data_IF_951876434222
#
_entry.id   IF_951876434222
#
_cell.length_a   1.000
_cell.length_b   1.000
_cell.length_c   1.000
_cell.angle_alpha   90.00
_cell.angle_beta   90.00
_cell.angle_gamma   90.00
#
_symmetry.space_group_name_H-M   'P 1'
#
loop_
_entity.id
_entity.type
_entity.pdbx_description
1 polymer ?
#
# COMPACT_ATOMS: atom_id res chain seq x y z
N UNK A 1 10.51 -4.57 -18.61
CA UNK A 1 9.56 -4.45 -18.16
C UNK A 1 8.16 -4.81 -18.86
N UNK A 2 7.62 -3.61 -19.45
CA UNK A 2 6.59 -3.82 -21.00
C UNK A 2 7.22 -5.10 -22.22
N UNK A 3 8.35 -4.58 -22.46
CA UNK A 3 8.74 -6.15 -23.72
C UNK A 3 8.40 -7.55 -23.17
N UNK A 4 8.96 -7.40 -21.92
CA UNK A 4 8.96 -8.82 -21.19
C UNK A 4 7.24 -9.45 -21.21
N UNK A 5 6.37 -8.39 -20.61
CA UNK A 5 4.79 -8.55 -20.45
C UNK A 5 4.47 -8.97 -21.93
N UNK A 6 4.90 -8.03 -23.08
CA UNK A 6 4.17 -8.70 -24.40
C UNK A 6 4.90 -10.31 -24.82
N UNK A 7 6.31 -10.52 -24.47
CA UNK A 7 6.54 -11.65 -24.64
C UNK A 7 5.94 -12.87 -23.71
N UNK A 8 5.06 -12.48 -22.70
CA UNK A 8 4.52 -13.32 -22.01
C UNK A 8 3.00 -13.54 -22.19
N UNK A 9 2.58 -12.97 -23.54
CA UNK A 9 1.36 -12.46 -23.85
C UNK A 9 0.18 -11.72 -22.96
N UNK A 10 0.94 -11.12 -21.69
CA UNK A 10 0.54 -10.28 -21.01
C UNK A 10 -0.31 -9.02 -21.19
N UNK A 11 -1.52 -9.16 -21.51
CA UNK A 11 -1.51 -7.79 -22.02
C UNK A 11 -2.15 -7.11 -20.87
N UNK A 12 -1.35 -5.88 -20.20
CA UNK A 12 -1.60 -4.84 -19.59
C UNK A 12 -2.46 -4.12 -19.68
N UNK A 13 -3.48 -3.72 -19.95
CA UNK A 13 -4.15 -2.72 -20.50
C UNK A 13 -4.87 -1.74 -19.23
N UNK A 14 -3.28 -1.45 -18.18
CA UNK A 14 -4.23 -0.17 -17.55
C UNK A 14 -3.51 1.28 -17.52
N UNK A 15 -4.32 1.89 -16.82
CA UNK A 15 -4.46 3.53 -17.23
C UNK A 15 -3.17 3.66 -16.36
N UNK A 16 -2.39 4.80 -16.06
CA UNK A 16 -1.86 4.89 -15.48
C UNK A 16 -1.89 5.58 -14.20
N UNK A 17 -1.14 4.87 -12.90
CA UNK A 17 -1.62 5.45 -11.62
C UNK A 17 -1.05 6.52 -11.18
N UNK A 18 -1.88 7.29 -10.74
CA UNK A 18 -1.09 8.67 -9.69
C UNK A 18 -1.65 8.40 -8.46
N UNK A 19 -0.47 7.82 -7.85
CA UNK A 19 -0.72 8.51 -6.11
C UNK A 19 -0.77 9.06 -5.69
N UNK A 20 -1.60 10.02 -4.94
CA UNK A 20 -1.77 10.91 -3.58
C UNK A 20 -1.40 10.56 -2.31
N UNK A 21 -0.39 10.11 -1.85
CA UNK A 21 -0.44 9.78 -0.27
C UNK A 21 -0.61 11.04 0.91
N UNK A 22 -1.36 10.11 1.74
CA UNK A 22 -1.48 10.91 2.94
C UNK A 22 -1.53 10.29 4.29
N UNK A 23 -0.78 10.52 5.21
CA UNK A 23 -0.29 9.77 6.54
C UNK A 23 -1.15 10.26 7.31
N UNK A 24 -2.12 9.41 8.32
CA UNK A 24 -2.95 9.05 9.22
C UNK A 24 -2.00 9.62 10.59
N UNK A 25 -2.40 11.21 11.55
CA UNK A 25 -1.62 10.69 12.57
C UNK A 25 -2.86 11.29 13.89
N UNK A 26 -2.33 10.61 15.20
CA UNK A 26 -3.12 10.87 15.97
C UNK A 26 -4.55 11.93 16.40
N UNK A 27 -3.57 12.99 16.02
CA UNK A 27 -4.22 14.54 15.79
C UNK A 27 -4.55 14.64 14.63
N UNK A 28 -4.69 14.11 13.63
CA UNK A 28 -5.37 14.70 12.05
C UNK A 28 -7.34 15.03 12.34
N UNK A 29 -6.57 16.41 11.88
CA UNK A 29 -8.09 16.74 11.42
C UNK A 29 -8.94 16.33 10.43
N UNK A 30 -10.31 15.97 11.02
CA UNK A 30 -11.18 15.83 9.57
C UNK A 30 -10.69 16.85 8.49
N UNK A 31 -10.35 17.73 8.70
CA UNK A 31 -10.54 18.79 7.23
C UNK A 31 -9.30 18.59 6.39
N UNK A 32 -8.31 17.95 7.41
CA UNK A 32 -7.39 17.78 6.29
C UNK A 32 -7.45 16.77 5.78
N UNK A 33 -8.02 15.96 6.13
CA UNK A 33 -8.67 14.51 5.60
C UNK A 33 -9.38 14.76 4.20
N UNK A 34 -10.30 16.07 4.23
CA UNK A 34 -11.45 16.18 3.61
C UNK A 34 -10.36 17.39 2.76
N UNK A 35 -9.53 17.76 2.93
CA UNK A 35 -8.55 19.10 1.82
C UNK A 35 -8.12 17.73 0.73
N UNK A 36 -7.34 16.74 1.61
CA UNK A 36 -6.60 15.68 0.29
C UNK A 36 -7.38 15.05 -0.54
N UNK A 37 -8.46 14.77 -0.13
CA UNK A 37 -9.87 14.05 -0.39
C UNK A 37 -9.85 14.83 -1.80
N UNK A 38 -10.23 16.39 -1.49
CA UNK A 38 -10.95 17.48 -2.35
C UNK A 38 -9.35 17.70 -3.71
N UNK A 39 -8.46 17.96 -3.36
CA UNK A 39 -7.32 17.64 -3.96
C UNK A 39 -7.22 16.39 -4.71
N UNK A 40 -7.37 15.26 -4.35
CA UNK A 40 -7.30 14.33 -5.24
C UNK A 40 -8.74 14.31 -6.09
N UNK A 41 -9.58 14.21 -5.55
CA UNK A 41 -10.90 14.50 -6.58
C UNK A 41 -10.49 15.28 -8.01
N UNK A 42 -9.83 16.27 -7.51
CA UNK A 42 -9.32 17.37 -8.96
C UNK A 42 -8.69 17.12 -10.02
N UNK A 43 -7.52 15.99 -9.24
CA UNK A 43 -7.03 15.14 -10.42
C UNK A 43 -7.61 13.58 -11.12
N UNK A 44 -8.84 13.86 -11.05
CA UNK A 44 -9.14 12.45 -11.00
C UNK A 44 -10.04 12.65 -12.38
N UNK A 45 -9.70 13.95 -13.17
CA UNK A 45 -10.60 13.62 -14.39
C UNK A 45 -9.80 13.65 -15.96
N UNK A 46 -8.19 13.00 -15.17
CA UNK A 46 -7.88 12.79 -16.48
C UNK A 46 -8.60 11.22 -17.04
N UNK A 47 -8.10 11.39 -18.17
CA UNK A 47 -8.83 9.74 -19.06
C UNK A 47 -7.72 9.04 -19.05
N UNK A 48 -6.45 9.00 -18.99
CA UNK A 48 -5.39 8.24 -19.25
C UNK A 48 -4.90 7.93 -17.84
N UNK A 49 -4.85 8.73 -16.59
CA UNK A 49 -4.49 8.38 -15.41
C UNK A 49 -5.57 8.15 -14.50
N UNK A 50 -5.15 6.50 -13.98
CA UNK A 50 -6.16 6.57 -12.34
C UNK A 50 -5.65 7.32 -11.47
N UNK A 51 -6.04 8.40 -10.58
CA UNK A 51 -5.74 9.25 -9.53
C UNK A 51 -6.40 8.39 -8.53
N UNK A 52 -5.40 7.89 -7.50
CA UNK A 52 -6.20 7.67 -6.53
C UNK A 52 -5.33 8.10 -5.15
N UNK A 53 -6.03 7.75 -3.79
CA UNK A 53 -5.23 8.38 -2.46
C UNK A 53 -5.04 7.38 -1.50
N UNK A 54 -3.85 7.11 -1.23
CA UNK A 54 -3.03 6.07 -0.33
C UNK A 54 -3.23 6.90 0.94
N UNK A 55 -3.93 6.46 2.59
CA UNK A 55 -3.86 6.31 3.49
C UNK A 55 -2.80 5.65 3.89
N UNK A 56 -1.83 6.06 4.51
CA UNK A 56 -1.28 5.07 5.65
C UNK A 56 -1.07 5.74 6.72
N UNK A 57 -1.30 4.93 7.57
CA UNK A 57 -2.37 4.67 8.93
C UNK A 57 -3.94 5.10 9.13
N UNK A 58 -4.28 4.15 8.28
CA UNK A 58 -5.54 4.57 7.94
C UNK A 58 -6.97 3.71 9.43
N UNK A 59 -6.28 3.38 10.03
CA UNK A 59 -7.08 3.07 11.04
C UNK A 59 -7.22 4.71 12.12
N UNK A 60 -6.51 5.46 12.00
CA UNK A 60 -6.94 6.94 12.40
C UNK A 60 -7.57 7.60 12.14
N UNK A 61 -7.95 7.54 10.15
CA UNK A 61 -8.63 8.04 9.41
C UNK A 61 -10.43 7.99 9.60
N UNK A 62 -11.02 9.56 9.68
CA UNK A 62 -12.67 8.83 9.75
C UNK A 62 -12.56 9.24 8.20
N UNK A 63 -12.89 8.04 8.00
CA UNK A 63 -13.62 7.96 6.68
C UNK A 63 -14.98 8.77 6.10
N UNK A 64 -14.90 9.53 4.70
CA UNK A 64 -15.84 10.24 4.61
C UNK A 64 -16.62 9.12 3.79
N UNK A 65 -18.25 9.37 3.83
CA UNK A 65 -18.98 8.06 2.99
C UNK A 65 -18.91 8.55 1.57
N UNK A 66 -19.30 7.60 1.21
CA UNK A 66 -19.56 7.63 -0.33
C UNK A 66 -18.81 7.84 -1.54
N UNK A 67 -17.06 6.90 -1.36
CA UNK A 67 -16.56 7.09 -2.34
C UNK A 67 -16.31 7.30 -3.40
N UNK A 68 -16.05 9.29 -4.02
CA UNK A 68 -15.99 9.28 -5.32
C UNK A 68 -14.58 8.87 -6.37
N UNK A 69 -13.89 8.70 -5.46
CA UNK A 69 -12.30 8.48 -5.67
C UNK A 69 -11.57 6.95 -5.33
N UNK A 70 -11.17 6.51 -6.47
CA UNK A 70 -10.48 4.95 -5.78
C UNK A 70 -9.44 5.24 -4.48
N UNK A 71 -9.54 4.44 -3.54
CA UNK A 71 -8.72 4.85 -2.44
C UNK A 71 -7.36 3.40 -2.38
N UNK A 72 -6.29 3.37 -1.33
CA UNK A 72 -5.89 2.35 -0.90
C UNK A 72 -5.64 2.86 1.00
N UNK A 73 -6.06 1.55 1.62
CA UNK A 73 -5.37 2.04 3.14
C UNK A 73 -4.46 1.08 3.81
N UNK A 74 -3.37 1.63 4.43
CA UNK A 74 -2.37 0.77 4.58
C UNK A 74 -2.37 0.83 6.57
N UNK A 75 -2.65 -0.18 7.59
CA UNK A 75 -2.95 0.28 8.87
C UNK A 75 -2.30 -1.54 9.56
N UNK A 76 -1.57 -0.31 10.42
CA UNK A 76 -0.68 -1.98 11.44
C UNK A 76 -1.65 -2.10 12.40
N UNK A 77 -2.87 -1.17 12.60
CA UNK A 77 -3.76 -1.80 13.56
C UNK A 77 -5.13 -2.51 13.14
N UNK A 78 -5.69 -2.87 13.79
CA UNK A 78 -7.25 -3.19 13.35
C UNK A 78 -8.03 -2.37 12.98
N UNK A 79 -8.65 -2.42 12.08
CA UNK A 79 -10.02 -0.87 11.31
C UNK A 79 -11.04 -1.81 12.63
N UNK A 80 -11.98 -0.45 12.70
CA UNK A 80 -13.16 -1.49 12.84
C UNK A 80 -14.18 -1.86 11.66
N UNK A 81 -15.43 -2.51 11.70
CA UNK A 81 -15.97 -3.18 11.18
C UNK A 81 -16.79 -2.18 10.06
N UNK A 82 -17.25 -1.04 10.06
CA UNK A 82 -18.07 -0.02 9.26
C UNK A 82 -17.05 0.58 8.50
N UNK A 83 -15.70 0.40 8.77
CA UNK A 83 -14.60 0.62 7.66
C UNK A 83 -14.68 -0.23 6.20
N UNK A 84 -14.22 -1.65 7.44
CA UNK A 84 -14.04 -2.70 6.48
C UNK A 84 -15.01 -3.05 5.75
N UNK A 85 -16.57 -2.94 6.11
CA UNK A 85 -17.34 -3.44 5.57
C UNK A 85 -17.76 -2.52 4.01
N UNK A 86 -16.35 -1.48 4.05
CA UNK A 86 -16.44 -0.77 2.85
C UNK A 86 -15.09 -0.61 1.47
N UNK A 87 -14.33 -1.62 2.43
CA UNK A 87 -13.34 -2.18 1.72
C UNK A 87 -13.10 -3.46 1.25
N UNK A 88 -11.83 -3.46 0.18
CA UNK A 88 -11.35 -5.20 0.52
C UNK A 88 -10.47 -5.40 1.10
N UNK A 89 -10.37 -5.89 2.46
CA UNK A 89 -9.29 -6.34 3.10
C UNK A 89 -8.02 -7.39 2.84
N UNK A 90 -7.32 -6.77 2.72
CA UNK A 90 -6.01 -8.17 2.55
C UNK A 90 -5.00 -7.75 4.16
N UNK A 91 -4.64 -9.28 4.59
CA UNK A 91 -4.15 -9.04 6.33
C UNK A 91 -2.85 -9.86 5.69
N UNK A 92 -1.81 -8.77 5.77
CA UNK A 92 -0.56 -9.32 5.38
C UNK A 92 0.31 -9.85 7.40
N UNK A 93 0.24 -11.32 7.24
CA UNK A 93 0.63 -11.88 8.50
C UNK A 93 2.22 -11.73 8.70
N UNK A 94 2.53 -11.69 9.75
CA UNK A 94 4.25 -11.90 10.37
C UNK A 94 4.68 -12.85 9.52
N UNK A 95 5.91 -12.38 9.09
CA UNK A 95 7.00 -13.08 8.07
C UNK A 95 7.28 -14.94 8.94
N UNK A 96 7.17 -15.83 8.64
CA UNK A 96 7.78 -17.22 9.41
C UNK A 96 9.28 -17.06 9.36
N UNK A 97 10.02 -18.04 10.04
CA UNK A 97 11.30 -17.60 10.55
C UNK A 97 12.20 -17.99 8.96
N UNK A 98 11.82 -19.46 8.45
CA UNK A 98 12.09 -19.39 7.04
C UNK A 98 12.15 -18.55 5.81
N UNK A 99 10.47 -17.12 5.71
CA UNK A 99 10.42 -16.46 5.41
C UNK A 99 11.75 -15.07 5.51
N UNK A 100 11.74 -14.96 7.01
CA UNK A 100 12.86 -13.89 7.22
C UNK A 100 14.29 -14.34 6.95
N UNK A 101 14.97 -15.48 6.93
CA UNK A 101 15.66 -15.94 6.25
C UNK A 101 16.18 -15.85 5.29
N UNK A 102 15.18 -16.17 4.14
CA UNK A 102 14.88 -15.80 3.03
C UNK A 102 14.92 -14.35 2.56
N UNK A 103 14.32 -13.90 3.22
CA UNK A 103 14.62 -12.56 2.70
C UNK A 103 15.72 -11.53 3.20
N UNK A 104 16.45 -11.99 4.57
CA UNK A 104 17.83 -11.59 4.89
C UNK A 104 18.87 -11.97 3.62
N UNK A 105 18.56 -13.55 3.54
CA UNK A 105 19.46 -13.88 2.40
C UNK A 105 19.56 -13.42 0.73
N UNK A 106 18.43 -12.98 0.67
CA UNK A 106 17.95 -11.98 -0.38
C UNK A 106 18.70 -10.13 -0.58
N UNK A 107 18.37 -9.52 0.85
CA UNK A 107 19.09 -8.52 0.72
C UNK A 107 20.43 -8.43 1.09
N UNK A 108 21.55 -9.36 1.57
CA UNK A 108 22.51 -9.45 1.80
C UNK A 108 23.39 -10.37 0.73
N UNK A 109 22.68 -10.92 -0.67
CA UNK A 109 23.19 -11.49 -1.41
C UNK A 109 24.45 -11.28 -2.33
N UNK A 110 24.83 -9.70 -1.81
CA UNK A 110 26.12 -9.67 -2.33
C UNK A 110 27.42 -10.15 -1.11
N UNK A 111 26.72 -11.17 0.05
CA UNK A 111 28.58 -11.94 0.43
C UNK A 111 29.21 -11.19 1.55
N UNK A 112 28.32 -9.77 2.31
CA UNK A 112 28.94 -9.81 3.88
C UNK A 112 28.86 -10.74 4.86
N UNK A 113 27.52 -11.27 4.47
CA UNK A 113 27.78 -12.39 5.46
C UNK A 113 27.20 -14.07 5.24
N UNK A 114 27.89 -14.97 6.11
CA UNK A 114 27.40 -16.10 5.62
C UNK A 114 26.11 -16.60 6.15
N UNK A 115 25.47 -17.72 5.81
CA UNK A 115 24.48 -17.88 5.64
C UNK A 115 24.07 -18.73 7.61
N UNK A 116 25.08 -18.97 7.47
CA UNK A 116 25.03 -19.05 10.07
C UNK A 116 25.46 -18.04 10.34
N UNK A 117 25.65 -17.01 9.61
CA UNK A 117 25.81 -15.18 10.47
C UNK A 117 24.42 -14.92 10.58
N UNK A 118 23.40 -15.13 9.09
CA UNK A 118 22.27 -14.80 9.04
C UNK A 118 21.06 -15.26 10.26
N UNK A 119 21.60 -16.94 10.51
CA UNK A 119 20.56 -17.48 11.38
C UNK A 119 20.65 -16.82 12.72
N UNK A 120 22.01 -16.98 13.06
CA UNK A 120 22.10 -16.24 14.72
C UNK A 120 21.71 -14.55 14.63
N UNK A 121 21.24 -13.89 13.94
CA UNK A 121 21.17 -12.53 13.84
C UNK A 121 19.34 -12.70 13.74
N UNK A 122 18.36 -14.15 13.82
CA UNK A 122 17.05 -14.11 13.99
C UNK A 122 16.66 -14.96 14.97
N UNK A 123 17.83 -15.75 15.07
CA UNK A 123 17.47 -16.32 16.89
C UNK A 123 17.31 -15.07 18.12
#
# INVERSE_FOLDING_TARGET
FHSELKTRQFHFDMKELYCIAFQGTRYCKPNAIKEIWDQTERYCNDKDTTTFLLFDEIDIASIIGSPKIPFVGISNWNLDAAKMNRMVMHFIPSLGHDDLINTATSIVANKIFSKQEIIKMIE
#
